data_IF_069310291684
#
_entry.id   IF_069310291684
#
_cell.length_a   1.000
_cell.length_b   1.000
_cell.length_c   1.000
_cell.angle_alpha   90.00
_cell.angle_beta   90.00
_cell.angle_gamma   90.00
#
_symmetry.space_group_name_H-M   'P 1'
#
loop_
_entity.id
_entity.type
_entity.pdbx_description
1 polymer ?
#
# COMPACT_ATOMS: atom_id res chain seq x y z
N UNK A 1 50.54 -14.38 57.28
CA UNK A 1 49.21 -13.87 56.83
C UNK A 1 48.43 -15.79 57.28
N UNK A 2 47.53 -15.04 58.22
CA UNK A 2 46.79 -16.06 59.11
C UNK A 2 45.69 -16.52 57.64
N UNK A 3 45.67 -18.27 57.59
CA UNK A 3 44.91 -19.03 56.52
C UNK A 3 43.53 -17.80 55.94
N UNK A 4 42.91 -17.79 57.26
CA UNK A 4 41.21 -16.96 57.04
C UNK A 4 41.83 -15.87 56.10
N UNK A 5 42.86 -14.83 55.89
CA UNK A 5 42.86 -13.62 54.78
C UNK A 5 42.99 -14.02 54.15
N UNK A 6 43.40 -15.23 53.84
CA UNK A 6 44.01 -15.97 52.25
C UNK A 6 42.61 -16.34 51.50
N UNK A 7 41.91 -17.08 52.31
CA UNK A 7 40.20 -17.40 52.30
C UNK A 7 39.10 -15.84 51.61
N UNK A 8 39.47 -15.38 52.30
CA UNK A 8 38.78 -13.97 52.17
C UNK A 8 39.17 -13.25 50.96
N UNK A 9 40.44 -13.37 50.68
CA UNK A 9 40.93 -12.85 49.65
C UNK A 9 40.58 -13.20 48.38
N UNK A 10 40.42 -14.61 48.56
CA UNK A 10 40.19 -15.46 47.01
C UNK A 10 38.94 -15.34 47.27
N UNK A 11 37.73 -15.16 48.32
CA UNK A 11 36.34 -15.13 48.09
C UNK A 11 35.97 -13.58 47.09
N UNK A 12 36.81 -12.68 47.70
CA UNK A 12 35.98 -11.15 47.60
C UNK A 12 36.66 -11.03 45.91
N UNK A 13 37.43 -11.95 45.08
CA UNK A 13 38.46 -11.67 44.08
C UNK A 13 37.27 -12.35 42.74
N UNK A 14 36.58 -14.04 43.39
CA UNK A 14 35.49 -14.47 43.13
C UNK A 14 34.36 -13.82 43.02
N UNK A 15 33.98 -13.04 43.89
CA UNK A 15 32.66 -12.18 43.90
C UNK A 15 32.94 -11.23 42.61
N UNK A 16 33.76 -10.30 43.01
CA UNK A 16 33.99 -9.41 41.79
C UNK A 16 33.83 -10.18 40.78
N UNK A 17 34.47 -11.02 40.20
CA UNK A 17 34.29 -11.59 39.06
C UNK A 17 33.14 -11.97 38.46
N UNK A 18 32.19 -12.50 39.29
CA UNK A 18 30.86 -13.08 39.08
C UNK A 18 29.64 -11.94 38.68
N UNK A 19 30.24 -10.30 39.75
CA UNK A 19 29.76 -9.32 39.61
C UNK A 19 29.63 -8.97 37.98
N UNK A 20 31.16 -8.90 37.61
CA UNK A 20 31.54 -8.42 36.28
C UNK A 20 30.83 -9.07 35.44
N UNK A 21 30.68 -10.20 35.32
CA UNK A 21 30.18 -11.37 34.51
C UNK A 21 28.49 -10.95 34.57
N UNK A 22 28.09 -10.69 35.72
CA UNK A 22 26.72 -10.35 35.37
C UNK A 22 26.18 -8.84 34.51
N UNK A 23 27.47 -8.03 35.06
CA UNK A 23 27.22 -6.55 34.71
C UNK A 23 27.38 -6.58 33.09
N UNK A 24 28.46 -7.65 32.20
CA UNK A 24 28.22 -7.93 30.91
C UNK A 24 27.19 -8.75 30.57
N UNK A 25 26.52 -10.01 31.65
CA UNK A 25 25.17 -9.96 30.40
C UNK A 25 24.44 -9.46 30.64
N UNK A 26 23.84 -9.05 31.57
CA UNK A 26 22.97 -7.44 31.42
C UNK A 26 23.38 -6.87 30.23
N UNK A 27 24.30 -6.58 29.90
CA UNK A 27 24.81 -5.43 28.48
C UNK A 27 24.25 -6.27 27.33
N UNK A 28 24.71 -7.51 27.34
CA UNK A 28 24.06 -8.48 26.08
C UNK A 28 22.46 -8.62 25.83
N UNK A 29 22.35 -8.71 27.02
CA UNK A 29 20.91 -9.56 27.28
C UNK A 29 20.07 -8.18 26.77
N UNK A 30 20.16 -6.86 27.02
CA UNK A 30 19.74 -5.71 26.64
C UNK A 30 19.85 -5.09 24.88
N UNK A 31 21.24 -5.79 24.42
CA UNK A 31 21.48 -5.59 23.38
C UNK A 31 20.47 -6.42 22.12
N UNK A 32 20.70 -7.95 23.01
CA UNK A 32 19.95 -9.09 22.02
C UNK A 32 17.85 -8.61 22.17
N UNK A 33 17.81 -8.13 22.76
CA UNK A 33 16.27 -7.87 23.11
C UNK A 33 16.33 -6.56 21.82
N UNK A 34 16.90 -5.27 21.98
CA UNK A 34 17.01 -4.71 21.25
C UNK A 34 17.21 -4.81 19.21
N UNK A 35 18.02 -5.56 19.32
CA UNK A 35 17.67 -6.22 17.65
C UNK A 35 16.56 -7.43 17.71
N UNK A 36 16.19 -8.12 18.75
CA UNK A 36 14.81 -9.37 18.37
C UNK A 36 13.65 -7.81 17.90
N UNK A 37 13.13 -7.14 18.86
CA UNK A 37 12.36 -5.51 18.75
C UNK A 37 12.84 -5.04 17.14
N UNK A 38 13.95 -4.42 16.94
CA UNK A 38 14.15 -4.06 15.41
C UNK A 38 13.61 -5.10 14.17
N UNK A 39 14.18 -6.28 14.70
CA UNK A 39 14.03 -7.51 13.73
C UNK A 39 12.84 -7.33 13.51
N UNK A 40 11.55 -7.90 14.62
CA UNK A 40 10.48 -7.62 14.73
C UNK A 40 9.77 -6.26 14.01
N UNK A 41 10.39 -5.16 14.13
CA UNK A 41 9.76 -4.19 13.46
C UNK A 41 9.83 -4.44 11.95
N UNK A 42 11.01 -4.85 11.90
CA UNK A 42 11.33 -4.75 10.02
C UNK A 42 10.43 -6.19 9.47
N UNK A 43 10.98 -6.90 9.79
CA UNK A 43 9.78 -7.86 9.46
C UNK A 43 8.36 -7.71 9.60
N UNK A 44 7.41 -7.18 10.94
CA UNK A 44 6.07 -5.95 10.23
C UNK A 44 6.16 -5.33 8.89
N UNK A 45 7.37 -4.60 8.82
CA UNK A 45 6.98 -3.53 7.88
C UNK A 45 7.46 -4.15 6.20
N UNK A 46 8.07 -5.11 6.20
CA UNK A 46 8.25 -6.07 4.48
C UNK A 46 7.41 -6.45 4.87
N UNK A 47 6.54 -7.30 5.62
CA UNK A 47 5.01 -7.94 5.24
C UNK A 47 4.09 -7.14 4.56
N UNK A 48 4.19 -6.03 5.57
CA UNK A 48 3.08 -4.46 4.68
C UNK A 48 3.32 -4.36 3.42
N UNK A 49 4.63 -3.75 3.60
CA UNK A 49 5.17 -3.30 2.13
C UNK A 49 4.91 -3.98 0.99
N UNK A 50 4.58 -5.51 1.15
CA UNK A 50 4.61 -6.60 0.47
C UNK A 50 3.21 -6.79 0.15
N UNK A 51 2.09 -6.96 0.92
CA UNK A 51 0.72 -6.63 1.03
C UNK A 51 0.12 -5.67 0.54
N UNK A 52 0.46 -4.36 0.73
CA UNK A 52 0.68 -3.08 -0.34
C UNK A 52 0.57 -3.34 -1.49
N UNK A 53 1.81 -3.06 -2.17
CA UNK A 53 2.71 -3.60 -3.16
C UNK A 53 2.14 -4.67 -4.04
N UNK A 54 1.91 -6.06 -3.68
CA UNK A 54 0.86 -6.66 -4.49
C UNK A 54 -0.66 -6.36 -4.87
N UNK A 55 -1.33 -5.65 -3.71
CA UNK A 55 -2.80 -5.45 -4.35
C UNK A 55 -2.38 -4.23 -4.76
N UNK A 56 -1.51 -3.37 -5.04
CA UNK A 56 -1.47 -2.12 -5.77
C UNK A 56 -0.64 -2.34 -7.53
N UNK A 57 -0.25 -3.56 -6.98
CA UNK A 57 0.09 -3.97 -8.47
C UNK A 57 -0.77 -4.50 -9.49
N UNK A 58 -2.08 -5.16 -8.67
CA UNK A 58 -3.65 -5.58 -9.25
C UNK A 58 -3.82 -4.91 -9.68
N UNK A 59 -4.45 -3.49 -8.98
CA UNK A 59 -5.16 -2.39 -10.10
C UNK A 59 -4.02 -1.55 -10.70
N UNK A 60 -2.61 -1.51 -10.70
CA UNK A 60 -2.10 -1.29 -12.03
C UNK A 60 -2.11 -2.16 -13.12
N UNK A 61 -2.39 -3.16 -12.86
CA UNK A 61 -2.06 -4.10 -14.12
C UNK A 61 -4.03 -3.65 -15.24
N UNK A 62 -4.60 -4.31 -13.85
CA UNK A 62 -6.39 -3.92 -14.37
C UNK A 62 -6.30 -2.43 -14.78
N UNK A 63 -5.92 -1.41 -14.57
CA UNK A 63 -6.04 0.10 -15.06
C UNK A 63 -5.30 -0.12 -16.20
N UNK A 64 -4.20 -0.90 -16.52
CA UNK A 64 -3.47 -0.78 -18.01
C UNK A 64 -4.54 -1.90 -18.75
N UNK A 65 -5.12 -2.95 -18.52
CA UNK A 65 -5.83 -3.65 -19.09
C UNK A 65 -6.96 -3.05 -19.60
N UNK A 66 -8.14 -1.69 -19.04
CA UNK A 66 -8.68 -1.18 -19.22
C UNK A 66 -8.35 0.45 -20.42
N UNK A 67 -6.98 0.03 -19.98
CA UNK A 67 -6.39 1.61 -21.05
C UNK A 67 -6.45 1.47 -22.39
N UNK A 68 -6.43 0.08 -22.62
CA UNK A 68 -6.02 -0.19 -24.57
C UNK A 68 -7.64 -0.81 -24.75
N UNK A 69 -8.82 -0.29 -24.94
CA UNK A 69 -10.05 -1.33 -25.47
C UNK A 69 -10.96 -0.49 -26.36
N UNK A 70 -11.27 -0.95 -27.50
CA UNK A 70 -12.27 -0.08 -28.24
C UNK A 70 -13.57 -0.36 -28.12
N UNK A 71 -13.84 -0.99 -26.99
CA UNK A 71 -15.34 -1.40 -26.52
C UNK A 71 -15.78 -0.97 -25.23
N UNK A 72 -14.73 0.21 -24.87
CA UNK A 72 -14.64 1.07 -23.98
C UNK A 72 -14.57 2.46 -24.57
N UNK A 73 -13.60 2.40 -25.84
CA UNK A 73 -14.11 3.76 -26.28
C UNK A 73 -15.73 4.01 -26.55
N UNK A 74 -16.19 2.55 -27.46
CA UNK A 74 -17.26 2.59 -27.59
C UNK A 74 -18.37 3.17 -26.26
N UNK A 75 -18.13 2.36 -25.34
CA UNK A 75 -18.81 2.83 -23.93
C UNK A 75 -18.93 4.23 -23.46
N UNK A 76 -17.83 4.90 -23.73
CA UNK A 76 -17.42 6.46 -23.26
C UNK A 76 -18.61 6.65 -24.23
N UNK A 77 -18.52 6.83 -25.25
CA UNK A 77 -19.46 7.74 -26.62
C UNK A 77 -21.10 7.47 -26.08
N UNK A 78 -21.70 5.82 -25.79
CA UNK A 78 -22.37 5.41 -25.98
C UNK A 78 -22.89 4.39 -24.83
N UNK A 79 -23.08 4.81 -23.45
CA UNK A 79 -23.01 4.16 -22.25
C UNK A 79 -24.22 3.71 -22.57
N UNK A 80 -23.89 2.05 -22.22
CA UNK A 80 -25.04 1.07 -21.52
C UNK A 80 -24.81 0.44 -19.93
N UNK A 81 -25.64 -0.06 -19.58
CA UNK A 81 -26.00 -0.22 -18.20
C UNK A 81 -25.40 -2.02 -18.10
N UNK A 82 -25.39 -2.18 -19.10
CA UNK A 82 -24.85 -3.62 -19.44
C UNK A 82 -23.37 -3.73 -19.34
N UNK A 83 -22.77 -2.99 -20.07
CA UNK A 83 -21.12 -3.09 -20.17
C UNK A 83 -20.67 -2.45 -19.06
N UNK A 84 -21.41 -1.61 -18.04
CA UNK A 84 -21.11 -1.43 -16.66
C UNK A 84 -20.94 -2.40 -16.02
N UNK A 85 -22.44 -2.87 -15.43
CA UNK A 85 -22.36 -4.41 -14.94
C UNK A 85 -21.28 -5.41 -15.52
N UNK A 86 -21.67 -5.69 -16.43
CA UNK A 86 -20.15 -6.96 -17.08
C UNK A 86 -18.77 -6.54 -16.95
N UNK A 87 -18.60 -5.23 -16.84
CA UNK A 87 -16.84 -4.73 -17.02
C UNK A 87 -16.52 -3.94 -15.86
N UNK A 88 -17.48 -3.12 -15.29
CA UNK A 88 -16.87 -2.08 -14.31
C UNK A 88 -17.56 -2.47 -12.97
N UNK A 89 -19.13 -3.05 -12.66
CA UNK A 89 -19.40 -3.32 -11.43
C UNK A 89 -18.83 -4.69 -11.20
N UNK A 90 -17.99 -5.56 -11.85
CA UNK A 90 -17.49 -7.35 -11.69
C UNK A 90 -15.90 -6.53 -11.17
N UNK A 91 -15.05 -5.50 -11.19
CA UNK A 91 -14.18 -4.74 -10.82
C UNK A 91 -13.85 -4.83 -9.24
N UNK A 92 -14.94 -4.61 -8.66
CA UNK A 92 -15.19 -4.58 -7.44
C UNK A 92 -15.31 -5.90 -6.66
N UNK A 93 -15.59 -7.14 -7.49
CA UNK A 93 -16.05 -8.61 -6.72
C UNK A 93 -14.13 -9.03 -7.06
N UNK A 94 -14.07 -9.08 -8.54
CA UNK A 94 -13.09 -9.74 -9.00
C UNK A 94 -11.23 -9.43 -8.17
N UNK A 95 -11.24 -7.79 -8.29
CA UNK A 95 -10.31 -7.47 -7.95
C UNK A 95 -9.93 -7.15 -6.51
N UNK A 96 -11.33 -6.61 -6.10
CA UNK A 96 -11.58 -6.08 -4.46
C UNK A 96 -11.05 -4.37 -4.57
N UNK A 97 -11.32 -3.93 -5.55
CA UNK A 97 -11.21 -2.20 -5.81
C UNK A 97 -12.69 -2.20 -5.12
N UNK A 98 -12.45 -0.27 -4.20
CA UNK A 98 -13.20 0.21 -3.51
C UNK A 98 -13.97 1.13 -4.28
N UNK A 99 -13.23 1.58 -5.45
CA UNK A 99 -13.83 2.85 -6.01
C UNK A 99 -13.57 2.23 -7.82
N UNK A 100 -14.64 2.97 -8.37
CA UNK A 100 -14.30 2.84 -9.78
C UNK A 100 -14.87 3.96 -10.65
N UNK A 101 -14.43 5.19 -10.90
CA UNK A 101 -14.72 6.47 -12.12
C UNK A 101 -14.19 6.50 -13.31
N UNK A 102 -14.74 6.60 -14.38
CA UNK A 102 -14.60 7.02 -15.39
C UNK A 102 -15.38 8.36 -15.97
N UNK A 103 -14.19 8.88 -16.51
CA UNK A 103 -14.60 10.52 -16.84
C UNK A 103 -14.25 10.56 -18.46
N UNK A 104 -15.42 11.56 -19.29
CA UNK A 104 -15.28 11.92 -20.26
C UNK A 104 -13.53 12.95 -20.80
N UNK A 105 -13.60 13.30 -21.80
CA UNK A 105 -13.06 14.31 -22.25
C UNK A 105 -13.25 15.97 -21.60
N UNK A 106 -14.37 15.88 -21.02
CA UNK A 106 -15.15 17.23 -20.47
C UNK A 106 -14.90 16.99 -18.86
N UNK A 107 -14.10 16.54 -18.12
CA UNK A 107 -14.07 16.36 -17.09
C UNK A 107 -15.41 15.32 -16.15
N UNK A 108 -16.51 15.33 -17.27
CA UNK A 108 -17.59 14.80 -16.76
C UNK A 108 -17.52 12.89 -16.24
N UNK A 109 -18.15 12.81 -14.70
CA UNK A 109 -18.60 11.79 -15.07
C UNK A 109 -19.16 10.58 -15.70
N UNK A 110 -18.41 9.42 -16.56
CA UNK A 110 -19.49 8.75 -17.92
C UNK A 110 -20.28 7.05 -16.34
N UNK A 111 -19.04 7.19 -15.57
CA UNK A 111 -19.84 6.16 -14.67
C UNK A 111 -18.78 6.37 -12.79
N UNK A 112 -19.43 6.34 -12.36
CA UNK A 112 -18.81 6.50 -10.84
C UNK A 112 -19.29 6.05 -9.08
N UNK A 113 -19.16 4.94 -8.91
CA UNK A 113 -19.15 4.11 -8.27
C UNK A 113 -18.36 3.37 -7.23
N UNK A 114 -18.71 3.31 -5.98
CA UNK A 114 -17.64 2.90 -4.70
C UNK A 114 -18.89 1.00 -4.51
N UNK A 115 -17.55 0.61 -4.25
CA UNK A 115 -17.90 -0.97 -3.68
C UNK A 115 -19.04 -0.97 -2.63
N UNK A 116 -18.61 0.17 -1.70
CA UNK A 116 -19.45 0.20 -0.23
C UNK A 116 -20.22 1.30 -0.56
N UNK A 117 -21.59 1.48 0.02
CA UNK A 117 -22.86 2.28 0.45
C UNK A 117 -22.11 3.33 1.26
N UNK A 118 -21.18 3.34 1.24
CA UNK A 118 -20.87 4.81 2.45
C UNK A 118 -21.43 5.88 1.16
N UNK A 119 -22.53 6.38 2.07
CA UNK A 119 -22.88 7.41 1.05
C UNK A 119 -22.55 8.93 1.21
N UNK A 120 -21.54 8.95 2.08
CA UNK A 120 -20.85 10.12 2.33
C UNK A 120 -19.58 10.15 1.53
N UNK A 121 -19.08 9.43 0.13
CA UNK A 121 -17.86 9.08 -0.46
C UNK A 121 -18.50 9.64 -1.77
N UNK A 122 -19.96 9.57 -2.15
CA UNK A 122 -20.20 9.66 -3.59
C UNK A 122 -20.67 11.60 -3.92
N UNK A 123 -20.66 11.92 -4.69
CA UNK A 123 -19.51 11.40 -5.98
C UNK A 123 -17.85 12.18 -5.34
N UNK A 124 -16.77 11.31 -5.65
CA UNK A 124 -15.22 11.32 -5.68
C UNK A 124 -15.54 11.99 -7.22
N UNK A 125 -14.91 12.90 -6.94
CA UNK A 125 -14.16 13.79 -8.49
C UNK A 125 -12.96 13.61 -8.06
N UNK A 126 -11.98 13.59 -8.94
CA UNK A 126 -10.16 13.78 -9.04
C UNK A 126 -10.30 15.14 -9.27
N UNK A 127 -9.16 15.91 -8.36
CA UNK A 127 -8.92 17.33 -8.48
C UNK A 127 -7.83 17.41 -10.11
N UNK A 128 -8.42 18.85 -10.44
CA UNK A 128 -8.71 19.43 -11.64
C UNK A 128 -6.79 18.81 -12.63
N UNK A 129 -5.99 19.31 -11.79
CA UNK A 129 -4.81 18.82 -11.40
C UNK A 129 -4.22 17.12 -11.73
N UNK A 130 -4.84 16.20 -11.45
CA UNK A 130 -4.93 14.72 -11.85
C UNK A 130 -5.29 14.83 -13.59
N UNK A 131 -6.19 15.59 -13.85
CA UNK A 131 -6.30 15.20 -15.57
C UNK A 131 -5.63 15.64 -16.24
N UNK A 132 -4.69 16.95 -15.98
CA UNK A 132 -4.00 17.89 -16.72
C UNK A 132 -2.54 17.04 -16.64
N UNK A 133 -2.10 16.08 -15.52
CA UNK A 133 -0.83 15.41 -15.71
C UNK A 133 -1.47 13.77 -16.26
N UNK A 134 -2.65 13.45 -16.41
CA UNK A 134 -2.83 12.07 -17.00
C UNK A 134 -2.97 12.60 -18.48
N UNK A 135 -2.96 13.54 -19.06
CA UNK A 135 -2.76 14.22 -20.84
C UNK A 135 -1.29 14.11 -21.12
N UNK A 136 -0.80 14.02 -19.76
CA UNK A 136 0.80 14.14 -19.90
C UNK A 136 1.59 12.96 -20.41
N UNK A 137 1.36 11.98 -19.22
CA UNK A 137 1.91 10.90 -18.83
C UNK A 137 0.91 9.08 -18.98
N UNK A 138 0.13 9.54 -19.69
CA UNK A 138 -0.98 8.60 -19.53
C UNK A 138 -1.73 7.80 -18.51
N UNK A 139 -0.38 7.56 -17.42
CA UNK A 139 -0.95 7.13 -16.26
C UNK A 139 -0.60 7.75 -15.05
N UNK A 140 -1.03 7.71 -14.35
CA UNK A 140 -0.80 8.32 -12.86
C UNK A 140 -1.06 7.66 -11.75
N UNK A 141 -0.43 7.67 -10.03
CA UNK A 141 -0.35 6.51 -9.43
C UNK A 141 -0.27 8.24 -8.45
N UNK A 142 -1.63 7.76 -7.48
CA UNK A 142 -1.44 9.20 -6.54
C UNK A 142 -2.33 8.86 -5.17
N UNK A 143 -1.94 9.25 -4.12
CA UNK A 143 -2.80 8.66 -2.50
C UNK A 143 -3.74 10.19 -2.08
N UNK A 144 -4.90 9.75 -2.07
CA UNK A 144 -5.81 10.48 -1.35
C UNK A 144 -6.48 10.77 -0.14
N UNK A 145 -6.06 11.29 1.26
CA UNK A 145 -7.06 11.13 2.08
C UNK A 145 -8.33 11.35 2.07
N UNK A 146 -9.12 10.48 2.66
CA UNK A 146 -10.51 10.54 2.95
C UNK A 146 -10.56 10.24 4.30
N UNK A 147 -12.30 11.02 4.16
CA UNK A 147 -12.81 10.22 5.84
C UNK A 147 -13.05 8.83 6.45
N UNK A 148 -12.91 8.25 5.12
CA UNK A 148 -13.04 6.70 5.29
C UNK A 148 -11.55 6.18 5.55
N UNK A 149 -10.22 7.21 5.27
CA UNK A 149 -9.06 6.63 5.48
C UNK A 149 -8.55 7.19 3.98
N UNK A 150 -6.86 6.29 4.15
CA UNK A 150 -6.14 6.30 2.65
C UNK A 150 -6.75 6.19 1.41
N UNK A 151 -6.57 6.36 0.62
CA UNK A 151 -7.36 5.99 -0.97
C UNK A 151 -5.85 5.67 -1.90
N UNK A 152 -5.57 4.96 -2.05
CA UNK A 152 -4.36 4.72 -3.47
C UNK A 152 -5.45 4.78 -4.42
N UNK A 153 -5.09 5.74 -5.68
CA UNK A 153 -5.58 5.84 -7.14
C UNK A 153 -4.63 5.33 -7.77
N UNK A 154 -5.13 4.75 -8.85
CA UNK A 154 -5.03 4.73 -10.11
C UNK A 154 -5.36 5.22 -11.25
N UNK A 155 -5.03 5.65 -12.16
CA UNK A 155 -5.69 6.15 -13.77
C UNK A 155 -4.66 6.37 -14.60
N UNK A 156 -5.48 5.90 -15.89
CA UNK A 156 -5.34 5.69 -17.10
C UNK A 156 -6.11 6.88 -18.10
N UNK A 157 -5.97 7.41 -19.43
CA UNK A 157 -6.28 7.61 -20.32
C UNK A 157 -6.89 6.53 -20.99
N UNK A 158 -8.03 6.66 -21.89
CA UNK A 158 -8.38 5.33 -22.90
C UNK A 158 -8.21 5.96 -23.65
N UNK A 159 -7.70 4.87 -24.81
CA UNK A 159 -7.11 4.57 -26.03
C UNK A 159 -7.85 3.72 -26.86
N UNK A 160 -7.92 3.23 -28.11
CA UNK A 160 -8.15 2.26 -29.00
C UNK A 160 -7.20 1.79 -29.12
N UNK A 161 -7.20 0.04 -29.18
CA UNK A 161 -6.16 -0.91 -28.96
C UNK A 161 -4.84 -0.75 -30.18
N UNK A 162 -5.85 0.13 -31.35
CA UNK A 162 -4.66 0.37 -32.74
C UNK A 162 -3.52 1.13 -31.91
N UNK A 163 -3.50 2.08 -30.42
CA UNK A 163 -2.28 3.22 -30.05
C UNK A 163 -2.11 3.00 -29.50
N UNK A 164 -2.16 0.93 -28.57
CA UNK A 164 -0.80 0.28 -27.46
C UNK A 164 0.55 0.16 -28.16
N UNK A 165 0.47 -0.43 -29.85
CA UNK A 165 2.01 -0.23 -30.41
C UNK A 165 2.11 1.01 -30.59
N UNK A 166 2.39 1.90 -29.71
CA UNK A 166 2.71 3.32 -30.37
C UNK A 166 3.36 4.10 -28.97
#
# INVERSE_FOLDING_TARGET
MKTQHKLLVILLITAVLFFAGFLIFLNIQEKQNEILINAGIEQQRSILETAIKSKSEVISLTTYDYTYWDDFVNYIERPTHEFAESNLYSLFNSFNINYVGVFNLSKKPVFNAFHIDSVELLPFIPAPEVFSKLADSNFIKYYKLTDAGLLEIHGATIHSTADEAR
#
